data_IF_371529956737
#
_entry.id   IF_371529956737
#
_cell.length_a   1.000
_cell.length_b   1.000
_cell.length_c   1.000
_cell.angle_alpha   90.00
_cell.angle_beta   90.00
_cell.angle_gamma   90.00
#
_symmetry.space_group_name_H-M   'P 1'
#
loop_
_entity.id
_entity.type
_entity.pdbx_description
1 polymer ?
#
# COMPACT_ATOMS: atom_id res chain seq x y z
N UNK A 1 14.61 -28.01 2.08
CA UNK A 1 14.07 -26.34 1.66
C UNK A 1 14.47 -25.09 1.39
N UNK A 2 14.76 -24.54 1.14
CA UNK A 2 15.06 -23.15 1.35
C UNK A 2 13.19 -22.51 1.41
N UNK A 3 13.87 -21.52 2.92
CA UNK A 3 12.63 -20.81 3.28
C UNK A 3 13.01 -19.82 1.51
N UNK A 4 12.06 -19.57 1.18
CA UNK A 4 12.06 -18.21 0.03
C UNK A 4 11.31 -16.88 0.89
N UNK A 5 12.46 -16.26 0.89
CA UNK A 5 12.09 -14.61 1.51
C UNK A 5 11.53 -13.36 0.62
N UNK A 6 9.97 -13.67 0.79
CA UNK A 6 9.62 -12.69 -0.32
C UNK A 6 9.79 -11.59 0.02
N UNK A 7 9.60 -11.24 1.44
CA UNK A 7 9.43 -10.14 1.68
C UNK A 7 11.44 -9.49 2.73
N UNK A 8 12.06 -8.59 1.42
CA UNK A 8 13.02 -7.89 1.91
C UNK A 8 13.19 -6.75 3.26
N UNK A 9 14.30 -7.05 4.31
CA UNK A 9 14.19 -5.78 5.27
C UNK A 9 13.45 -4.50 4.65
N UNK A 10 14.55 -3.86 3.87
CA UNK A 10 13.84 -2.65 3.05
C UNK A 10 12.75 -2.64 2.84
N UNK A 11 11.73 -3.26 2.55
CA UNK A 11 10.46 -3.18 2.04
C UNK A 11 9.44 -3.16 2.91
N UNK A 12 10.07 -4.33 4.35
CA UNK A 12 9.09 -4.36 5.68
C UNK A 12 9.52 -3.07 6.37
N UNK A 13 10.41 -2.34 6.46
CA UNK A 13 10.64 -0.92 7.29
C UNK A 13 10.02 0.16 6.46
N UNK A 14 9.54 -0.37 5.11
CA UNK A 14 8.86 0.83 4.45
C UNK A 14 7.83 0.69 4.98
N UNK A 15 7.08 -0.06 4.43
CA UNK A 15 5.64 -0.66 5.38
C UNK A 15 5.42 -0.37 6.51
N UNK A 16 5.68 -0.56 7.76
CA UNK A 16 5.57 -0.06 9.18
C UNK A 16 6.04 1.55 9.26
N UNK A 17 6.68 1.90 8.45
CA UNK A 17 7.24 3.65 8.93
C UNK A 17 6.33 4.27 8.14
N UNK A 18 5.38 3.87 6.93
CA UNK A 18 4.76 4.71 6.42
C UNK A 18 3.18 4.37 6.87
N UNK A 19 2.66 3.26 7.60
CA UNK A 19 1.90 3.23 8.47
C UNK A 19 2.05 3.99 9.34
N UNK A 20 2.78 3.86 10.11
CA UNK A 20 3.25 5.08 11.66
C UNK A 20 3.10 6.09 11.05
N UNK A 21 4.08 6.39 9.89
CA UNK A 21 3.52 8.42 9.51
C UNK A 21 2.22 8.60 8.70
N UNK A 22 1.61 7.77 8.38
CA UNK A 22 0.01 8.08 8.45
C UNK A 22 -0.80 8.11 9.47
N UNK A 23 -0.13 7.63 10.53
CA UNK A 23 -1.50 7.40 11.51
C UNK A 23 -0.47 9.02 12.69
N UNK A 24 0.03 8.75 12.57
CA UNK A 24 1.05 10.09 12.92
C UNK A 24 1.00 11.47 12.39
N UNK A 25 0.41 10.99 10.80
CA UNK A 25 -0.01 12.29 10.06
C UNK A 25 -1.61 12.95 10.34
N UNK A 26 -2.58 11.62 10.48
CA UNK A 26 -3.70 11.84 10.81
C UNK A 26 -3.81 11.86 12.81
N UNK A 27 -3.05 11.55 13.38
CA UNK A 27 -3.62 11.96 14.59
C UNK A 27 -3.30 13.68 14.71
N UNK A 28 -1.93 13.90 14.64
CA UNK A 28 -1.26 15.25 14.35
C UNK A 28 -2.22 16.24 14.36
N UNK A 29 -3.01 16.46 12.66
CA UNK A 29 -3.97 17.00 12.25
C UNK A 29 -5.50 17.20 12.90
N UNK A 30 -5.95 16.22 13.29
CA UNK A 30 -6.69 15.84 14.44
C UNK A 30 -6.45 16.29 15.66
N UNK A 31 -5.40 16.68 16.27
CA UNK A 31 -5.08 17.33 17.75
C UNK A 31 -4.61 18.85 17.70
N UNK A 32 -4.69 19.57 16.47
CA UNK A 32 -4.28 20.37 16.11
C UNK A 32 -2.52 21.24 16.22
N UNK A 33 -1.64 20.14 15.70
CA UNK A 33 -0.47 19.87 15.36
C UNK A 33 -0.41 19.83 14.27
N UNK A 34 -0.60 20.87 13.32
CA UNK A 34 -0.39 21.06 11.96
C UNK A 34 1.13 21.14 11.70
N UNK A 35 2.19 21.19 12.42
CA UNK A 35 3.65 21.01 12.52
C UNK A 35 3.95 19.87 12.18
N UNK A 36 3.59 19.19 12.92
CA UNK A 36 4.03 17.44 13.23
C UNK A 36 2.93 16.92 11.94
N UNK A 37 1.92 17.65 11.17
CA UNK A 37 1.41 16.88 9.99
C UNK A 37 1.70 17.32 9.10
N UNK A 38 3.02 18.07 8.84
CA UNK A 38 3.90 18.25 7.63
C UNK A 38 5.27 17.61 7.51
N UNK A 39 5.52 17.82 8.88
CA UNK A 39 7.06 16.70 9.26
C UNK A 39 6.39 15.15 8.79
N UNK A 40 5.12 14.41 9.14
CA UNK A 40 4.63 13.69 9.00
C UNK A 40 4.50 13.69 7.12
N UNK A 41 4.04 14.58 6.82
CA UNK A 41 3.58 14.61 5.00
C UNK A 41 5.40 14.34 4.41
N UNK A 42 6.05 15.17 5.20
CA UNK A 42 7.17 14.98 3.93
C UNK A 42 8.17 13.51 4.48
N UNK A 43 8.19 13.18 5.52
CA UNK A 43 8.44 11.39 5.81
C UNK A 43 7.74 10.57 4.54
N UNK A 44 6.76 10.78 4.66
CA UNK A 44 6.12 10.03 3.90
C UNK A 44 6.39 10.27 2.26
N UNK A 45 6.53 11.76 1.42
CA UNK A 45 6.70 11.69 0.67
C UNK A 45 8.45 11.18 0.29
N UNK A 46 8.93 11.01 1.24
CA UNK A 46 10.26 10.68 0.85
C UNK A 46 9.90 8.56 1.26
N UNK A 47 9.57 8.54 1.96
CA UNK A 47 9.21 6.86 1.63
C UNK A 47 8.41 6.71 0.62
N UNK A 48 7.66 7.29 0.26
CA UNK A 48 7.10 7.16 -0.98
C UNK A 48 8.31 7.52 -2.59
N UNK A 49 9.27 8.16 -2.26
CA UNK A 49 10.11 7.84 -3.63
C UNK A 49 10.99 7.02 -3.09
N UNK A 50 11.28 6.44 -1.58
CA UNK A 50 12.22 5.44 -1.74
C UNK A 50 11.56 4.05 -2.21
N UNK A 51 10.27 4.17 -1.93
CA UNK A 51 9.58 2.57 -2.48
C UNK A 51 9.48 2.97 -4.27
N UNK A 52 9.11 4.09 -4.63
CA UNK A 52 9.34 4.11 -6.48
C UNK A 52 10.48 3.62 -7.08
N UNK A 53 11.76 4.31 -6.37
CA UNK A 53 13.12 3.67 -6.74
C UNK A 53 13.69 2.29 -6.10
N UNK A 54 12.80 1.96 -4.91
CA UNK A 54 13.25 0.51 -4.67
C UNK A 54 12.51 -0.74 -5.39
N UNK A 55 10.97 0.19 -5.93
CA UNK A 55 10.16 -0.68 -7.04
C UNK A 55 11.05 -1.15 -8.52
N UNK A 56 12.36 -0.41 -8.81
CA UNK A 56 12.96 -0.59 -9.66
C UNK A 56 14.17 -0.94 -9.91
N UNK A 57 15.36 -0.57 -8.60
CA UNK A 57 16.36 -1.39 -8.45
C UNK A 57 16.20 -2.23 -7.70
N UNK A 58 15.48 -2.55 -6.62
CA UNK A 58 15.29 -3.29 -5.76
C UNK A 58 16.03 -5.29 -5.98
N UNK A 59 15.60 -6.07 -5.26
CA UNK A 59 15.84 -6.97 -5.18
C UNK A 59 14.26 -7.78 -6.04
N UNK A 60 14.21 -8.58 -7.14
CA UNK A 60 12.93 -9.38 -7.82
C UNK A 60 12.14 -9.27 -7.20
N UNK A 61 11.76 -9.87 -6.09
CA UNK A 61 10.29 -9.81 -5.25
C UNK A 61 10.21 -8.24 -5.03
N UNK A 62 10.90 -7.36 -4.98
CA UNK A 62 10.30 -5.89 -4.46
C UNK A 62 10.06 -5.20 -5.60
N UNK A 63 10.38 -5.44 -6.43
CA UNK A 63 10.51 -4.77 -8.10
C UNK A 63 8.98 -4.85 -8.82
N UNK A 64 8.35 -3.79 -9.03
CA UNK A 64 7.07 -3.65 -9.65
C UNK A 64 6.83 -4.62 -11.14
N UNK A 65 8.14 -4.86 -11.69
CA UNK A 65 8.29 -5.94 -13.31
C UNK A 65 7.42 -7.28 -12.58
N UNK A 66 7.85 -7.72 -10.81
CA UNK A 66 7.73 -8.92 -10.76
C UNK A 66 5.75 -8.91 -10.31
N UNK A 67 5.13 -7.88 -9.87
CA UNK A 67 3.61 -7.97 -10.02
C UNK A 67 3.12 -7.08 -10.79
N UNK A 68 3.03 -7.00 -12.27
CA UNK A 68 2.78 -6.43 -13.51
C UNK A 68 1.10 -6.01 -12.53
N UNK A 69 1.16 -4.66 -13.29
CA UNK A 69 -0.40 -4.48 -13.01
C UNK A 69 -1.73 -5.46 -13.99
N UNK A 70 -2.66 -5.72 -13.48
CA UNK A 70 -3.22 -6.73 -14.15
C UNK A 70 -4.84 -6.59 -13.78
N UNK A 71 -5.47 -5.30 -14.54
CA UNK A 71 -6.68 -5.40 -13.90
C UNK A 71 -7.93 -6.46 -13.64
N UNK A 72 -7.84 -6.76 -15.24
CA UNK A 72 -8.73 -7.52 -15.78
C UNK A 72 -8.65 -9.15 -15.15
N UNK A 73 -7.14 -9.50 -14.38
CA UNK A 73 -6.76 -10.97 -13.66
C UNK A 73 -7.31 -10.40 -12.42
N UNK A 74 -7.08 -9.14 -12.39
CA UNK A 74 -7.67 -8.82 -10.35
C UNK A 74 -9.10 -8.81 -10.03
N UNK A 75 -9.85 -8.36 -11.37
CA UNK A 75 -11.31 -8.62 -11.74
C UNK A 75 -12.10 -9.98 -11.61
N UNK A 76 -11.39 -10.89 -12.04
CA UNK A 76 -11.88 -12.07 -12.21
C UNK A 76 -11.18 -13.01 -11.03
N UNK A 77 -10.20 -12.44 -9.92
CA UNK A 77 -9.98 -13.44 -9.40
C UNK A 77 -11.22 -12.90 -8.04
N UNK A 78 -11.78 -11.18 -7.82
CA UNK A 78 -12.75 -10.75 -7.35
C UNK A 78 -14.52 -11.55 -7.57
N UNK A 79 -14.31 -12.43 -8.69
CA UNK A 79 -15.42 -13.43 -9.27
C UNK A 79 -14.80 -15.06 -8.81
N UNK A 80 -13.89 -15.18 -7.93
CA UNK A 80 -13.48 -16.63 -7.94
C UNK A 80 -12.59 -17.31 -8.60
N UNK A 81 -12.00 -16.35 -9.27
CA UNK A 81 -11.25 -17.77 -10.49
C UNK A 81 -9.86 -17.83 -9.66
N UNK A 82 -9.46 -19.21 -9.48
CA UNK A 82 -8.98 -19.70 -8.97
C UNK A 82 -6.83 -18.81 -9.53
N UNK A 83 -6.36 -18.60 -8.08
CA UNK A 83 -4.85 -17.67 -8.10
C UNK A 83 -3.82 -19.23 -8.28
N UNK A 84 -3.36 -18.87 -9.78
CA UNK A 84 -2.36 -19.73 -9.64
C UNK A 84 -1.23 -19.52 -9.80
N UNK A 85 -0.52 -18.39 -9.23
CA UNK A 85 0.53 -17.63 -9.30
C UNK A 85 1.22 -17.75 -7.90
N UNK A 86 2.58 -18.52 -7.58
CA UNK A 86 3.64 -18.17 -6.26
C UNK A 86 3.75 -16.29 -6.51
N UNK A 87 3.22 -15.70 -5.37
CA UNK A 87 4.03 -14.32 -4.99
C UNK A 87 2.80 -13.48 -4.74
N UNK A 88 2.88 -12.21 -5.47
CA UNK A 88 1.38 -11.46 -4.99
C UNK A 88 -0.02 -11.43 -6.15
N UNK A 89 -0.76 -11.97 -5.27
CA UNK A 89 -2.52 -11.96 -6.34
C UNK A 89 -2.56 -10.72 -7.10
N UNK A 90 -2.98 -11.16 -8.10
CA UNK A 90 -3.47 -9.80 -8.83
C UNK A 90 -4.55 -8.61 -8.29
N UNK A 91 -4.85 -9.14 -7.37
CA UNK A 91 -5.81 -8.27 -6.27
C UNK A 91 -5.16 -7.43 -5.44
N UNK A 92 -4.09 -8.17 -4.59
CA UNK A 92 -2.88 -7.65 -4.09
C UNK A 92 -1.95 -6.62 -4.50
N UNK A 93 -1.63 -6.73 -5.95
CA UNK A 93 -1.12 -6.22 -6.68
C UNK A 93 -1.75 -4.78 -6.81
N UNK A 94 -3.06 -4.81 -7.43
CA UNK A 94 -4.21 -3.51 -7.65
C UNK A 94 -3.75 -3.22 -6.48
N UNK A 95 -4.23 -3.25 -5.47
CA UNK A 95 -4.05 -2.49 -4.03
C UNK A 95 -3.06 -1.81 -3.80
N UNK A 96 -1.70 -2.45 -3.88
CA UNK A 96 -0.27 -1.89 -3.60
C UNK A 96 -0.10 -0.84 -4.67
N UNK A 97 -0.35 -0.79 -5.80
CA UNK A 97 -0.50 0.39 -6.95
C UNK A 97 -1.71 1.58 -6.20
N UNK A 98 -2.68 1.20 -6.14
CA UNK A 98 -3.62 2.38 -5.73
C UNK A 98 -3.73 2.56 -4.28
N UNK A 99 -2.47 2.06 -3.38
CA UNK A 99 -2.40 3.03 -2.39
C UNK A 99 -1.25 3.58 -2.59
N UNK A 100 -0.46 3.29 -3.48
CA UNK A 100 1.03 4.41 -3.43
C UNK A 100 0.44 5.46 -4.44
N UNK A 101 -0.48 5.21 -5.17
CA UNK A 101 -0.44 6.21 -5.74
C UNK A 101 -2.05 7.93 -5.21
N UNK A 102 -2.76 6.83 -4.49
CA UNK A 102 -3.38 7.52 -3.71
C UNK A 102 -2.34 8.42 -2.32
N UNK A 103 -1.66 7.41 -2.38
CA UNK A 103 -0.61 8.27 -1.09
C UNK A 103 0.46 9.34 -1.80
N UNK A 104 0.83 9.04 -2.88
CA UNK A 104 1.79 9.89 -3.72
C UNK A 104 0.74 11.44 -4.16
N UNK A 105 -0.83 11.17 -4.24
CA UNK A 105 -1.77 11.88 -4.76
C UNK A 105 -1.73 12.55 -3.27
N UNK A 106 -1.64 12.14 -2.10
CA UNK A 106 -2.18 12.76 -0.73
C UNK A 106 -0.64 13.86 -0.69
N UNK A 107 0.22 13.35 -0.58
CA UNK A 107 1.62 14.25 -0.45
C UNK A 107 1.84 15.35 -1.12
N UNK A 108 1.57 15.36 -2.86
CA UNK A 108 1.70 15.97 -3.69
C UNK A 108 0.86 17.10 -3.73
N UNK A 109 -0.68 16.91 -3.03
CA UNK A 109 -1.61 18.02 -3.04
C UNK A 109 -1.32 18.40 -1.46
N UNK A 110 -0.52 18.01 -1.26
CA UNK A 110 -0.44 18.54 0.74
C UNK A 110 0.58 19.55 0.24
N UNK A 111 1.60 19.49 -0.39
CA UNK A 111 2.48 20.50 -1.11
C UNK A 111 2.00 21.49 -1.43
N UNK A 112 0.68 21.80 -1.76
CA UNK A 112 -0.07 23.07 -2.15
C UNK A 112 -1.10 23.66 -1.71
N UNK A 113 -1.41 22.55 -0.81
CA UNK A 113 -2.61 22.84 -0.25
C UNK A 113 -2.59 24.80 1.02
N UNK A 114 -3.91 24.79 1.54
CA UNK A 114 -3.75 25.78 2.53
C UNK A 114 -5.03 25.16 3.53
N UNK A 115 -4.91 26.23 4.47
CA UNK A 115 -6.34 25.97 5.79
C UNK A 115 -7.27 27.15 5.29
N UNK A 116 -6.61 28.60 4.49
CA UNK A 116 -6.99 29.86 4.16
C UNK A 116 -7.09 30.54 5.50
N UNK A 117 -6.08 30.05 6.60
CA UNK A 117 -5.87 31.17 7.71
C UNK A 117 -4.46 31.36 8.29
N UNK A 118 -3.99 30.51 8.77
CA UNK A 118 -2.37 30.49 8.90
C UNK A 118 -1.70 29.61 8.77
N UNK A 119 -2.19 28.46 7.85
CA UNK A 119 -0.99 27.81 7.17
C UNK A 119 -0.85 27.09 5.91
N UNK A 120 -0.25 27.65 5.22
CA UNK A 120 0.17 27.39 3.45
C UNK A 120 1.31 26.17 3.42
N UNK A 121 0.82 25.31 2.51
CA UNK A 121 2.20 24.37 1.57
C UNK A 121 3.18 24.76 1.53
N UNK A 122 4.09 24.26 1.73
CA UNK A 122 5.53 24.93 0.92
C UNK A 122 5.72 25.23 -0.65
N UNK A 123 4.66 24.89 -0.81
CA UNK A 123 4.41 24.94 -2.73
C UNK A 123 3.76 26.26 -2.85
N UNK A 124 2.83 26.12 -1.63
CA UNK A 124 1.07 27.31 -2.16
C UNK A 124 1.41 28.69 -2.83
N UNK A 125 2.76 29.15 -3.08
CA UNK A 125 3.46 30.64 -3.32
C UNK A 125 3.60 30.58 -5.18
N UNK A 126 3.75 29.30 -5.33
CA UNK A 126 3.37 28.65 -6.67
C UNK A 126 2.21 28.69 -7.77
N UNK A 127 1.22 28.79 -6.82
CA UNK A 127 -0.41 28.62 -7.43
C UNK A 127 -0.82 29.65 -7.12
N UNK A 128 -1.91 30.10 -7.70
CA UNK A 128 -3.04 30.75 -7.49
C UNK A 128 -3.78 30.65 -6.39
N UNK A 129 -4.08 31.32 -5.50
CA UNK A 129 -5.30 31.24 -4.76
C UNK A 129 -6.75 29.67 -4.97
N UNK A 130 -7.27 30.34 -6.24
CA UNK A 130 -8.46 29.34 -6.49
C UNK A 130 -7.68 28.14 -6.91
N UNK A 131 -6.81 27.83 -7.30
CA UNK A 131 -5.92 26.74 -7.70
C UNK A 131 -5.67 25.82 -6.40
N UNK A 132 -5.14 26.71 -5.47
CA UNK A 132 -4.75 25.74 -4.08
C UNK A 132 -6.11 25.37 -3.52
N UNK A 133 -7.38 26.36 -3.51
CA UNK A 133 -8.04 25.68 -2.80
C UNK A 133 -8.98 24.50 -3.42
N UNK A 134 -8.82 24.12 -4.54
CA UNK A 134 -8.97 23.22 -5.24
C UNK A 134 -8.23 21.97 -5.61
N UNK A 135 -6.84 22.07 -5.30
CA UNK A 135 -5.66 21.32 -4.67
C UNK A 135 -6.29 20.49 -3.25
N UNK A 136 -6.56 21.66 -2.46
CA UNK A 136 -6.70 21.38 -0.63
C UNK A 136 -8.29 20.83 -0.60
N UNK A 137 -9.17 21.07 -1.35
CA UNK A 137 -10.44 20.30 -1.61
C UNK A 137 -9.77 18.47 -2.13
N UNK A 138 -9.27 18.76 -3.14
CA UNK A 138 -8.73 17.03 -3.82
C UNK A 138 -8.04 16.50 -2.39
N UNK A 139 -7.03 17.01 -1.47
CA UNK A 139 -6.28 16.63 -0.75
C UNK A 139 -7.39 16.08 0.52
N UNK A 140 -8.51 16.74 0.58
CA UNK A 140 -9.55 16.60 1.83
C UNK A 140 -10.03 15.26 1.28
N UNK A 141 -10.61 15.48 0.40
CA UNK A 141 -11.55 14.39 -0.84
C UNK A 141 -10.43 12.98 -0.86
N UNK A 142 -9.29 13.00 -1.07
CA UNK A 142 -8.27 11.57 -1.40
C UNK A 142 -8.21 10.86 0.10
N UNK A 143 -8.22 11.52 1.10
CA UNK A 143 -7.83 10.94 2.50
C UNK A 143 -9.13 9.48 2.63
N UNK A 144 -10.37 9.74 2.17
CA UNK A 144 -11.76 9.13 2.15
C UNK A 144 -10.84 7.24 1.17
N UNK A 145 -10.24 8.03 0.09
CA UNK A 145 -9.86 6.45 -1.25
C UNK A 145 -8.94 6.33 -0.55
N UNK A 146 -8.01 6.86 0.31
CA UNK A 146 -7.42 6.17 1.45
C UNK A 146 -7.79 5.23 2.34
N UNK A 147 -8.31 5.58 3.22
CA UNK A 147 -9.11 4.82 4.39
C UNK A 147 -9.64 3.89 3.55
N UNK A 148 -10.72 4.09 2.41
CA UNK A 148 -11.18 2.70 1.77
C UNK A 148 -10.27 1.81 0.74
N UNK A 149 -8.84 2.40 0.83
CA UNK A 149 -8.43 1.36 0.23
C UNK A 149 -7.60 0.45 1.58
N UNK A 150 -7.02 1.13 2.82
CA UNK A 150 -6.62 0.60 3.99
C UNK A 150 -7.26 -0.71 4.51
N UNK A 151 -8.70 0.44 5.17
CA UNK A 151 -9.78 -0.75 6.04
C UNK A 151 -9.55 -2.26 5.33
N UNK A 152 -10.31 -2.19 4.31
CA UNK A 152 -10.76 -3.26 3.26
C UNK A 152 -9.26 -4.00 3.08
N UNK A 153 -8.15 -4.02 2.81
CA UNK A 153 -6.70 -4.36 2.53
C UNK A 153 -6.26 -5.05 4.43
N UNK A 154 -6.95 -4.80 5.37
CA UNK A 154 -6.45 -5.10 6.91
C UNK A 154 -7.45 -6.09 6.99
N UNK A 155 -8.56 -5.87 6.63
CA UNK A 155 -9.89 -6.79 7.03
C UNK A 155 -9.66 -8.25 6.22
N UNK A 156 -9.06 -7.51 4.71
CA UNK A 156 -8.58 -9.05 3.79
C UNK A 156 -7.56 -10.10 4.58
N UNK A 157 -6.32 -9.47 4.84
CA UNK A 157 -5.26 -9.80 5.39
C UNK A 157 -5.61 -10.28 6.86
N UNK A 158 -6.34 -9.83 7.88
CA UNK A 158 -7.44 -10.15 8.75
C UNK A 158 -7.66 -12.06 8.67
N UNK A 159 -8.66 -11.76 7.78
CA UNK A 159 -9.52 -12.82 7.21
C UNK A 159 -8.44 -13.89 6.47
N UNK A 160 -7.75 -13.10 5.64
CA UNK A 160 -6.62 -14.59 5.09
C UNK A 160 -5.65 -15.41 6.13
N UNK A 161 -5.37 -14.66 6.98
CA UNK A 161 -4.13 -15.21 7.88
C UNK A 161 -4.92 -16.63 8.92
N UNK A 162 -6.18 -15.69 8.87
CA UNK A 162 -7.00 -16.48 10.42
C UNK A 162 -7.92 -18.22 9.47
N UNK A 163 -8.11 -17.53 8.34
CA UNK A 163 -8.39 -18.67 6.98
C UNK A 163 -7.57 -19.94 7.11
N UNK A 164 -6.20 -18.86 6.43
CA UNK A 164 -4.67 -20.00 6.40
C UNK A 164 -4.72 -20.58 7.45
N UNK A 165 -4.62 -20.49 8.93
CA UNK A 165 -4.44 -20.78 9.64
C UNK A 165 -5.81 -22.19 10.45
N UNK A 166 -7.22 -22.16 9.95
CA UNK A 166 -7.66 -23.03 10.10
C UNK A 166 -8.16 -23.89 8.96
N UNK A 167 -7.68 -23.51 7.78
CA UNK A 167 -7.16 -24.22 6.81
C UNK A 167 -6.28 -25.55 7.07
N UNK A 168 -4.59 -24.86 7.56
CA UNK A 168 -4.13 -25.26 7.86
C UNK A 168 -4.19 -26.63 9.46
N UNK A 169 -4.91 -26.08 10.13
CA UNK A 169 -5.15 -26.91 11.21
C UNK A 169 -6.13 -27.77 11.11
N UNK A 170 -7.44 -27.64 10.32
CA UNK A 170 -8.58 -28.66 10.09
C UNK A 170 -8.89 -29.01 8.80
N UNK A 171 -8.64 -28.49 7.87
CA UNK A 171 -8.06 -28.94 6.37
C UNK A 171 -8.08 -30.35 6.26
N UNK A 172 -8.26 -31.28 5.17
CA UNK A 172 -8.48 -32.54 4.51
C UNK A 172 -6.78 -32.43 4.70
N UNK A 173 -6.79 -34.17 4.88
CA UNK A 173 -4.83 -34.47 4.52
C UNK A 173 -4.28 -33.82 2.95
N UNK A 174 -5.11 -34.31 2.14
CA UNK A 174 -4.60 -34.12 0.48
C UNK A 174 -4.47 -32.63 0.64
N UNK A 175 -4.92 -31.28 2.00
CA UNK A 175 -3.76 -30.15 1.55
C UNK A 175 -2.60 -29.89 1.75
N UNK A 176 -2.37 -30.81 2.64
CA UNK A 176 -1.09 -31.17 3.16
C UNK A 176 0.19 -31.23 1.56
N UNK A 177 -0.29 -31.55 0.62
CA UNK A 177 1.02 -31.67 -0.74
C UNK A 177 0.86 -30.20 -0.76
N UNK A 178 2.47 -29.34 -0.03
CA UNK A 178 2.77 -28.13 -0.82
C UNK A 178 3.63 -28.99 -2.12
N UNK A 179 2.94 -28.51 -2.90
CA UNK A 179 3.82 -28.54 -4.70
C UNK A 179 5.01 -28.30 -4.48
N UNK A 180 6.08 -29.24 -3.91
CA UNK A 180 6.94 -28.49 -4.27
C UNK A 180 7.63 -28.75 -5.97
N UNK A 181 8.02 -28.18 -6.56
CA UNK A 181 8.55 -27.84 -7.85
C UNK A 181 8.74 -28.83 -8.39
N UNK A 182 9.50 -30.08 -7.26
CA UNK A 182 10.38 -31.49 -8.20
C UNK A 182 9.54 -32.83 -7.31
N UNK A 183 8.41 -32.20 -7.19
CA UNK A 183 7.56 -33.46 -6.26
C UNK A 183 6.40 -34.43 -7.74
N UNK A 184 6.38 -34.14 -8.46
CA UNK A 184 6.66 -35.95 -9.17
C UNK A 184 7.76 -37.21 -9.32
N UNK A 185 7.36 -37.63 -7.55
CA UNK A 185 8.23 -38.85 -7.80
C UNK A 185 7.51 -40.06 -6.59
N UNK A 186 6.10 -40.94 -7.51
CA UNK A 186 6.34 -41.73 -7.30
C UNK A 186 5.35 -42.42 -5.66
N UNK A 187 4.70 -43.22 -6.31
CA UNK A 187 3.98 -44.06 -5.47
C UNK A 187 3.25 -44.03 -4.49
#
# INVERSE_FOLDING_TARGET
>A
ARALRVWDLPTRLFHWMLALAIIGSVVSIKTGHTDWHFRFGYLILALILFRLIWGVIGPRYARFASFPLQPALAWRTLRGAPVTRAGHSPLAALSVYALLASCALQVLTGLFANDGILWDGPLRKWVTGSTSDAITALHLANRFVLIGLIVPGIFYMMAYTKLGEVILRYGPVASRTVLTPAGLATT
#
